data_IF_517701213825
#
_entry.id   IF_517701213825
#
_cell.length_a   1.000
_cell.length_b   1.000
_cell.length_c   1.000
_cell.angle_alpha   90.00
_cell.angle_beta   90.00
_cell.angle_gamma   90.00
#
_symmetry.space_group_name_H-M   'P 1'
#
loop_
_entity.id
_entity.type
_entity.pdbx_description
1 polymer ?
#
# COMPACT_ATOMS: atom_id res chain seq x y z
N UNK A 1 -21.56 13.70 7.49
CA UNK A 1 -21.07 13.71 6.10
C UNK A 1 -19.51 14.00 5.75
N UNK A 2 -18.70 14.62 6.61
CA UNK A 2 -17.50 15.03 6.45
C UNK A 2 -16.40 13.96 6.66
N UNK A 3 -16.87 13.15 7.63
CA UNK A 3 -16.29 11.85 7.88
C UNK A 3 -16.03 10.68 7.29
N UNK A 4 -17.21 10.08 5.91
CA UNK A 4 -16.94 9.72 5.09
C UNK A 4 -16.07 10.32 3.96
N UNK A 5 -16.02 11.52 3.69
CA UNK A 5 -15.35 12.34 2.59
C UNK A 5 -14.00 11.78 2.62
N UNK A 6 -12.96 11.77 3.34
CA UNK A 6 -11.92 11.09 3.43
C UNK A 6 -11.68 10.07 3.44
N UNK A 7 -12.31 9.05 3.59
CA UNK A 7 -12.62 7.91 3.20
C UNK A 7 -12.59 6.94 1.92
N UNK A 8 -13.59 8.09 1.25
CA UNK A 8 -14.22 8.05 -0.10
C UNK A 8 -12.93 8.25 -1.21
N UNK A 9 -12.05 9.44 -0.65
CA UNK A 9 -10.78 10.09 -1.21
C UNK A 9 -9.78 9.23 -1.28
N UNK A 10 -9.64 8.31 -0.18
CA UNK A 10 -8.56 7.33 -0.11
C UNK A 10 -8.95 5.99 -0.86
N UNK A 11 -9.87 6.12 -1.04
CA UNK A 11 -10.40 4.99 -1.69
C UNK A 11 -10.31 4.78 -3.21
N UNK A 12 -10.51 6.56 -3.74
CA UNK A 12 -10.37 6.38 -5.56
C UNK A 12 -9.31 6.53 -5.34
N UNK A 13 -8.17 6.95 -4.69
CA UNK A 13 -6.68 7.22 -4.73
C UNK A 13 -6.55 5.88 -4.68
N UNK A 14 -6.87 5.01 -3.85
CA UNK A 14 -6.38 3.49 -4.25
C UNK A 14 -6.47 2.68 -5.04
N UNK A 15 -7.67 3.11 -5.84
CA UNK A 15 -8.24 2.98 -7.22
C UNK A 15 -7.42 3.47 -8.46
N UNK A 16 -6.81 4.58 -8.11
CA UNK A 16 -5.76 5.48 -8.98
C UNK A 16 -4.85 4.81 -9.19
N UNK A 17 -4.11 4.19 -8.17
CA UNK A 17 -2.84 3.28 -7.84
C UNK A 17 -2.86 2.66 -8.93
N UNK A 18 -4.27 1.51 -8.57
CA UNK A 18 -4.59 0.30 -9.51
C UNK A 18 -3.87 0.30 -10.98
N UNK A 19 -5.40 1.55 -11.02
CA UNK A 19 -5.04 2.44 -12.31
C UNK A 19 -4.10 2.18 -13.56
N UNK A 20 -3.35 3.52 -12.53
CA UNK A 20 -2.14 3.26 -13.09
C UNK A 20 -0.64 2.39 -13.09
N UNK A 21 -1.13 1.25 -12.26
CA UNK A 21 0.06 0.43 -11.61
C UNK A 21 -0.45 -0.15 -13.93
N UNK A 22 -1.48 -0.83 -13.87
CA UNK A 22 -1.51 -1.11 -15.12
C UNK A 22 -0.79 -0.17 -16.06
N UNK A 23 -0.98 1.13 -16.31
CA UNK A 23 -0.20 1.73 -17.59
C UNK A 23 1.50 1.52 -17.18
N UNK A 24 1.81 1.32 -16.05
CA UNK A 24 2.97 1.23 -15.86
C UNK A 24 3.79 -0.23 -16.16
N UNK A 25 2.98 -1.53 -15.92
CA UNK A 25 3.55 -2.34 -17.12
C UNK A 25 3.37 -2.19 -18.26
N UNK A 26 2.62 -1.47 -19.20
CA UNK A 26 2.53 -1.08 -20.51
C UNK A 26 3.46 0.09 -21.14
N UNK A 27 4.27 0.15 -20.10
CA UNK A 27 5.35 1.42 -20.00
C UNK A 27 6.89 0.76 -19.68
N UNK A 28 6.75 -0.17 -18.48
CA UNK A 28 7.52 -0.86 -18.46
C UNK A 28 8.34 -2.39 -19.90
N UNK A 29 6.98 -2.33 -20.48
CA UNK A 29 7.13 -3.28 -21.21
C UNK A 29 7.39 -3.22 -22.69
N UNK A 30 6.31 -2.04 -22.87
CA UNK A 30 6.72 -1.50 -24.62
C UNK A 30 6.90 -0.20 -24.76
N UNK A 31 7.08 0.68 -23.62
CA UNK A 31 7.55 1.96 -23.85
C UNK A 31 8.48 2.45 -22.75
N UNK A 32 9.77 1.81 -22.13
CA UNK A 32 10.63 1.96 -21.63
C UNK A 32 10.74 3.42 -21.46
N UNK A 33 11.12 4.41 -22.18
CA UNK A 33 11.60 5.58 -21.86
C UNK A 33 10.12 6.51 -21.10
N UNK A 34 9.16 6.18 -21.18
CA UNK A 34 8.05 6.71 -20.52
C UNK A 34 7.78 6.41 -18.94
N UNK A 35 8.76 5.09 -18.93
CA UNK A 35 8.14 4.48 -17.50
C UNK A 35 8.42 5.39 -16.26
N UNK A 36 9.76 5.87 -16.46
CA UNK A 36 10.01 7.40 -15.52
C UNK A 36 8.46 8.46 -14.78
N UNK A 37 7.55 7.97 -16.30
CA UNK A 37 6.30 9.07 -15.98
C UNK A 37 5.55 8.22 -15.18
N UNK A 38 5.63 7.05 -15.08
CA UNK A 38 4.46 6.41 -14.05
C UNK A 38 4.95 6.17 -12.55
N UNK A 39 6.48 5.99 -12.56
CA UNK A 39 6.95 6.01 -11.03
C UNK A 39 7.14 7.32 -10.50
N UNK A 40 7.45 8.42 -11.23
CA UNK A 40 7.21 10.03 -10.05
C UNK A 40 5.53 10.03 -10.13
N UNK A 41 4.56 9.93 -10.70
CA UNK A 41 2.99 9.57 -10.44
C UNK A 41 2.38 9.13 -9.62
N UNK A 42 2.85 7.75 -9.58
CA UNK A 42 3.28 7.08 -8.28
C UNK A 42 3.21 7.47 -7.19
N UNK A 43 4.64 7.87 -7.21
CA UNK A 43 5.73 8.51 -5.90
C UNK A 43 4.52 9.65 -5.38
N UNK A 44 3.76 10.58 -6.65
CA UNK A 44 2.93 11.69 -5.83
C UNK A 44 1.86 11.09 -5.38
N UNK A 45 1.04 10.02 -5.49
CA UNK A 45 -0.27 9.77 -5.89
C UNK A 45 -0.28 8.99 -3.91
N UNK A 46 1.29 8.32 -3.78
CA UNK A 46 1.29 7.80 -2.45
C UNK A 46 1.78 8.91 -1.85
N UNK A 47 2.37 9.93 -1.79
CA UNK A 47 2.48 11.02 -0.35
C UNK A 47 1.03 11.86 -0.53
N UNK A 48 -0.15 12.02 -1.54
CA UNK A 48 -0.93 12.20 -1.48
C UNK A 48 -2.08 11.64 -0.51
N UNK A 49 -1.71 10.35 -0.53
CA UNK A 49 -2.67 9.52 0.07
C UNK A 49 -2.04 9.44 1.54
N UNK A 50 -0.57 9.46 1.53
CA UNK A 50 -0.26 9.14 3.26
C UNK A 50 -0.86 10.78 3.95
N UNK A 51 -0.79 11.62 3.47
CA UNK A 51 -1.13 13.06 3.95
C UNK A 51 -2.17 12.61 3.88
N UNK A 52 -3.32 12.53 2.81
CA UNK A 52 -4.83 12.38 3.43
C UNK A 52 -5.31 11.39 4.65
N UNK A 53 -4.38 10.07 4.74
CA UNK A 53 -4.81 9.57 5.60
C UNK A 53 -4.41 10.01 6.92
N UNK A 54 -3.58 10.90 7.02
CA UNK A 54 -2.89 11.54 8.02
C UNK A 54 -3.96 12.48 8.66
N UNK A 55 -4.57 13.03 7.45
CA UNK A 55 -5.60 14.66 7.72
C UNK A 55 -6.82 13.56 8.17
N UNK A 56 -7.09 12.23 7.40
CA UNK A 56 -8.31 11.59 8.45
C UNK A 56 -7.92 11.03 9.60
N UNK A 57 -7.11 10.65 9.92
CA UNK A 57 -6.66 9.99 11.00
C UNK A 57 -7.43 11.24 12.36
N UNK A 58 -6.78 12.38 12.04
CA UNK A 58 -6.77 13.90 12.77
C UNK A 58 -8.37 14.16 13.21
N UNK A 59 -8.55 14.17 12.37
CA UNK A 59 -10.04 14.64 11.69
C UNK A 59 -11.37 13.92 11.80
N UNK A 60 -10.84 12.23 11.68
CA UNK A 60 -12.11 11.30 12.32
C UNK A 60 -12.17 11.00 13.70
N UNK A 61 -13.47 10.97 14.59
CA UNK A 61 -13.58 10.52 15.93
C UNK A 61 -13.83 8.52 15.60
N UNK A 62 -13.82 8.06 16.39
CA UNK A 62 -14.39 7.15 16.54
C UNK A 62 -13.90 5.69 15.88
N UNK A 63 -15.08 5.40 15.59
CA UNK A 63 -14.70 3.93 14.31
C UNK A 63 -14.23 4.58 12.83
N UNK A 64 -14.64 5.44 12.32
CA UNK A 64 -13.82 6.30 11.06
C UNK A 64 -12.74 6.39 11.20
N UNK A 65 -11.75 6.83 12.35
CA UNK A 65 -10.32 6.81 12.49
C UNK A 65 -9.87 5.54 12.18
N UNK A 66 -10.05 4.35 12.78
CA UNK A 66 -9.55 3.08 12.52
C UNK A 66 -9.59 3.01 10.84
N UNK A 67 -10.13 3.25 9.95
CA UNK A 67 -10.66 2.96 8.61
C UNK A 67 -9.18 3.83 8.08
N UNK A 68 -8.92 5.00 8.66
CA UNK A 68 -8.29 5.91 8.37
C UNK A 68 -6.65 5.50 8.47
N UNK A 69 -6.71 5.05 9.70
CA UNK A 69 -5.54 4.37 10.29
C UNK A 69 -5.11 3.28 9.40
N UNK A 70 -5.90 2.07 8.80
CA UNK A 70 -5.56 1.11 7.78
C UNK A 70 -5.02 1.26 6.34
N UNK A 71 -5.70 2.50 5.99
CA UNK A 71 -5.39 3.13 4.84
C UNK A 71 -3.73 4.35 5.41
N UNK A 72 -3.47 4.49 6.19
CA UNK A 72 -2.00 4.77 6.37
C UNK A 72 -1.43 3.78 6.40
N UNK A 73 -1.25 2.72 7.31
CA UNK A 73 -0.68 1.33 7.20
C UNK A 73 -0.14 0.63 5.57
N UNK A 74 -1.50 0.41 4.96
CA UNK A 74 -1.41 -0.08 3.96
C UNK A 74 -0.29 0.87 2.69
N UNK A 75 -0.81 2.26 2.70
CA UNK A 75 -0.31 3.02 1.81
C UNK A 75 1.32 3.28 2.75
N UNK A 76 2.02 3.16 3.89
CA UNK A 76 3.54 2.76 4.41
C UNK A 76 3.85 1.44 3.89
N UNK A 77 3.16 0.65 4.06
CA UNK A 77 3.33 -1.26 3.57
C UNK A 77 3.74 -1.15 1.89
N UNK A 78 3.01 -0.52 1.30
CA UNK A 78 2.75 -0.40 -0.24
C UNK A 78 3.91 0.54 -0.53
N UNK A 79 4.28 1.42 0.15
CA UNK A 79 5.64 2.59 -0.20
C UNK A 79 7.12 1.76 -0.47
N UNK A 80 7.01 0.70 1.00
CA UNK A 80 7.76 -0.28 0.98
C UNK A 80 8.02 -1.47 0.00
N UNK A 81 6.61 -1.88 -0.35
CA UNK A 81 6.68 -2.42 -1.65
C UNK A 81 7.25 -1.95 -2.77
N UNK A 82 6.79 -1.06 -3.03
CA UNK A 82 7.92 -0.34 -4.15
C UNK A 82 8.85 -0.02 -4.69
N UNK A 83 9.49 -0.36 -3.65
CA UNK A 83 10.86 -0.16 -3.65
C UNK A 83 11.55 -2.00 -3.88
N UNK A 84 10.91 -3.04 -4.55
CA UNK A 84 10.88 -4.48 -4.81
C UNK A 84 10.65 -4.24 -6.39
N UNK A 85 9.81 -3.24 -6.71
CA UNK A 85 8.89 -3.27 -8.07
C UNK A 85 10.34 -2.34 -9.13
N UNK A 86 11.60 -2.09 -8.99
CA UNK A 86 12.87 -1.40 -9.99
C UNK A 86 13.47 -2.38 -9.72
N UNK A 87 14.85 -1.81 -10.37
CA UNK A 87 15.94 -2.77 -10.38
C UNK A 87 16.85 -2.34 -9.01
N UNK A 88 16.20 -1.16 -8.26
CA UNK A 88 17.30 -0.83 -7.20
C UNK A 88 16.49 -1.86 -6.13
N UNK A 89 16.47 -3.41 -6.08
CA UNK A 89 16.24 -3.82 -5.06
C UNK A 89 17.26 -4.56 -4.08
N UNK A 90 17.17 -4.10 -2.36
CA UNK A 90 18.12 -4.38 -1.76
C UNK A 90 17.48 -5.65 -1.07
N UNK A 91 18.79 -6.60 -0.65
CA UNK A 91 17.99 -7.85 -0.41
C UNK A 91 17.69 -7.56 1.53
N UNK A 92 18.45 -6.86 1.66
CA UNK A 92 18.50 -6.11 3.89
C UNK A 92 17.18 -5.66 3.25
N UNK A 93 16.68 -5.01 2.88
CA UNK A 93 15.29 -4.50 2.59
C UNK A 93 14.12 -5.34 2.59
N UNK A 94 14.03 -6.13 2.53
CA UNK A 94 13.63 -7.48 2.48
C UNK A 94 12.55 -8.01 4.28
N UNK A 95 13.91 -7.56 4.91
CA UNK A 95 13.32 -7.55 6.43
C UNK A 95 12.29 -6.35 6.75
N UNK A 96 13.10 -5.41 6.12
CA UNK A 96 11.62 -3.99 6.38
C UNK A 96 10.42 -3.95 6.07
N UNK A 97 10.14 -4.99 4.69
CA UNK A 97 8.91 -5.32 4.31
C UNK A 97 8.20 -6.21 4.98
N UNK A 98 8.50 -7.00 5.63
CA UNK A 98 8.28 -8.45 6.86
C UNK A 98 8.11 -7.37 7.75
N UNK A 99 8.82 -6.83 8.80
CA UNK A 99 8.27 -6.07 9.89
C UNK A 99 7.19 -4.96 9.79
N UNK A 100 7.00 -4.09 8.57
CA UNK A 100 5.98 -3.11 8.04
C UNK A 100 4.92 -3.97 7.70
N UNK A 101 4.84 -5.22 6.90
CA UNK A 101 3.65 -6.30 6.78
C UNK A 101 3.06 -6.75 8.08
N UNK A 102 4.00 -7.16 8.77
CA UNK A 102 3.51 -7.65 10.63
C UNK A 102 2.56 -6.19 11.23
N UNK A 103 3.58 -5.75 11.43
CA UNK A 103 2.63 -4.44 12.12
C UNK A 103 0.99 -3.97 10.95
N UNK A 104 1.41 -3.56 9.95
CA UNK A 104 -0.18 -3.36 8.83
C UNK A 104 -1.10 -4.46 9.02
N UNK A 105 -0.75 -5.83 9.41
CA UNK A 105 -1.75 -7.06 9.54
C UNK A 105 -2.47 -7.09 10.99
N UNK A 106 -1.69 -6.80 11.90
CA UNK A 106 -1.87 -6.07 13.44
C UNK A 106 -3.07 -4.85 13.36
N UNK A 107 -3.03 -3.85 12.45
CA UNK A 107 -3.60 -2.45 12.20
C UNK A 107 -4.91 -3.35 11.83
N UNK A 108 -4.91 -4.01 10.62
CA UNK A 108 -6.08 -4.42 10.16
C UNK A 108 -6.88 -5.30 10.96
N UNK A 109 -6.06 -6.52 11.68
CA UNK A 109 -7.27 -7.39 12.29
C UNK A 109 -7.80 -6.43 13.59
N UNK A 110 -7.14 -5.44 13.99
CA UNK A 110 -8.03 -4.73 15.26
C UNK A 110 -8.98 -3.71 14.61
N UNK A 111 -8.58 -3.11 13.30
CA UNK A 111 -9.65 -2.29 12.39
C UNK A 111 -10.87 -3.17 12.37
N UNK A 112 -10.58 -4.47 11.77
CA UNK A 112 -11.88 -4.97 11.06
C UNK A 112 -12.43 -5.65 12.51
N UNK A 113 -12.34 -5.57 13.72
CA UNK A 113 -13.20 -5.93 14.94
C UNK A 113 -13.55 -4.30 15.86
N UNK A 114 -12.84 -3.29 15.62
CA UNK A 114 -13.41 -2.18 16.13
C UNK A 114 -14.52 -1.29 15.10
N UNK A 115 -14.42 -1.93 13.90
CA UNK A 115 -15.42 -0.79 12.96
C UNK A 115 -16.66 -1.28 12.61
N UNK A 116 -17.80 -0.99 12.52
CA UNK A 116 -19.20 -1.85 12.74
C UNK A 116 -19.80 -1.65 10.56
N UNK A 117 -19.18 -0.05 10.54
CA UNK A 117 -19.56 0.19 8.98
C UNK A 117 -18.38 0.13 8.24
N UNK A 118 -18.55 0.02 7.11
CA UNK A 118 -17.27 -0.37 5.91
C UNK A 118 -16.02 -1.25 6.52
N UNK A 119 -16.58 -2.20 6.79
CA UNK A 119 -15.55 -3.40 7.36
C UNK A 119 -15.07 -3.88 5.99
N UNK A 120 -15.65 -3.83 4.83
CA UNK A 120 -15.32 -4.51 3.74
C UNK A 120 -13.55 -3.78 3.25
N UNK A 121 -13.43 -2.13 3.88
CA UNK A 121 -12.72 -1.77 3.05
C UNK A 121 -11.34 -2.55 3.87
N UNK A 122 -10.98 -2.30 5.38
CA UNK A 122 -9.78 -3.33 5.81
C UNK A 122 -9.37 -4.75 5.45
N UNK A 123 -10.96 -5.64 5.42
CA UNK A 123 -10.62 -6.62 4.22
C UNK A 123 -10.06 -6.10 3.33
N UNK A 124 -10.22 -6.09 2.16
CA UNK A 124 -9.99 -5.70 0.95
C UNK A 124 -8.53 -5.18 1.35
N UNK A 125 -7.91 -4.34 1.72
CA UNK A 125 -6.42 -3.95 2.18
C UNK A 125 -5.99 -4.91 2.84
N UNK A 126 -6.27 -6.10 3.84
CA UNK A 126 -5.74 -7.72 4.00
C UNK A 126 -5.67 -8.35 2.95
N UNK A 127 -6.22 -8.61 2.09
CA UNK A 127 -6.64 -9.32 0.64
C UNK A 127 -5.33 -8.77 0.07
N UNK A 128 -5.18 -8.09 -0.11
CA UNK A 128 -4.23 -7.30 -1.05
C UNK A 128 -2.55 -6.93 -0.65
N UNK A 129 -2.42 -6.83 0.81
CA UNK A 129 -1.22 -7.17 2.02
C UNK A 129 -0.81 -8.44 1.89
N UNK A 130 -1.46 -9.61 1.64
CA UNK A 130 -1.36 -10.67 1.57
C UNK A 130 -0.88 -11.14 0.63
N UNK A 131 -1.49 -10.45 -0.80
CA UNK A 131 -0.65 -10.89 -2.44
C UNK A 131 0.54 -10.36 -2.42
N UNK A 132 0.65 -9.32 -1.62
CA UNK A 132 2.18 -8.62 -1.62
C UNK A 132 2.94 -8.94 -1.08
N UNK A 133 2.28 -9.88 0.02
CA UNK A 133 3.62 -10.95 1.09
C UNK A 133 3.60 -12.04 0.09
N UNK A 134 2.88 -12.36 -0.54
CA UNK A 134 3.00 -13.91 -1.38
C UNK A 134 4.19 -13.18 -2.83
N UNK A 135 4.06 -11.80 -3.19
CA UNK A 135 5.15 -11.52 -4.05
C UNK A 135 6.38 -11.81 -3.49
N UNK A 136 6.80 -10.84 -2.49
CA UNK A 136 7.78 -10.71 -1.78
C UNK A 136 8.73 -11.96 -1.32
N UNK A 137 7.58 -12.59 -0.44
CA UNK A 137 8.09 -14.24 -0.50
C UNK A 137 9.03 -14.89 -1.48
N UNK A 138 8.20 -15.19 -2.54
CA UNK A 138 9.21 -15.57 -3.87
C UNK A 138 9.59 -14.27 -4.69
N UNK A 139 9.77 -13.32 -4.33
CA UNK A 139 10.71 -12.85 -5.07
C UNK A 139 12.50 -13.31 -3.75
N UNK A 140 11.73 -12.91 -2.66
CA UNK A 140 13.36 -13.70 -1.70
C UNK A 140 13.46 -15.09 -2.10
N UNK A 141 12.84 -15.62 -2.16
CA UNK A 141 12.91 -17.46 -2.35
C UNK A 141 13.75 -16.96 -3.99
N UNK A 142 13.63 -16.77 -4.98
CA UNK A 142 14.13 -16.50 -5.97
C UNK A 142 15.86 -15.77 -5.72
N UNK A 143 16.29 -15.03 -5.09
CA UNK A 143 17.31 -14.52 -4.85
C UNK A 143 18.58 -15.18 -4.85
N UNK A 144 18.44 -16.63 -4.78
CA UNK A 144 19.46 -17.55 -4.99
C UNK A 144 20.39 -17.04 -3.62
N UNK A 145 20.07 -17.76 -2.57
CA UNK A 145 20.97 -17.75 -1.25
C UNK A 145 22.06 -18.65 -1.36
N UNK A 146 22.93 -17.72 -2.02
CA UNK A 146 24.20 -18.23 -1.91
C UNK A 146 24.83 -17.09 0.09
N UNK A 147 24.24 -18.25 0.74
CA UNK A 147 24.77 -17.81 1.83
C UNK A 147 26.16 -18.25 2.28
N UNK A 148 27.26 -17.75 2.23
CA UNK A 148 28.84 -17.60 2.59
C UNK A 148 28.64 -17.07 3.83
#
# INVERSE_FOLDING_TARGET
>A
MEETKYIKINFYLLLAILSLSIVGYLFAVYKENLFFLYERSLTLLIIASIILSIIGIIKNEGNSKWISLSYFAFFVQFSVLCLFLGPLTFYSVIFVFYVTTFITILIFVIAIRKIDKFKFIPLLLLTLSVIFTIYVIFLNALWGTSWI
#
